data_IF_255488323797
#
_entry.id   IF_255488323797
#
_cell.length_a   1.000
_cell.length_b   1.000
_cell.length_c   1.000
_cell.angle_alpha   90.00
_cell.angle_beta   90.00
_cell.angle_gamma   90.00
#
_symmetry.space_group_name_H-M   'P 1'
#
loop_
_entity.id
_entity.type
_entity.pdbx_description
1 polymer ?
#
# COMPACT_ATOMS: atom_id res chain seq x y z
N UNK A 1 -14.72 -38.34 23.70
CA UNK A 1 -13.51 -37.15 23.43
C UNK A 1 -12.70 -38.60 22.84
N UNK A 2 -13.08 -38.58 21.67
CA UNK A 2 -11.65 -39.27 20.84
C UNK A 2 -10.31 -38.98 20.65
N UNK A 3 -9.37 -39.03 20.54
CA UNK A 3 -7.96 -39.12 19.91
C UNK A 3 -8.01 -39.93 18.86
N UNK A 4 -8.05 -39.58 17.53
CA UNK A 4 -8.08 -40.19 16.11
C UNK A 4 -6.63 -39.94 15.41
N UNK A 5 -5.90 -40.45 15.19
CA UNK A 5 -4.82 -40.69 14.57
C UNK A 5 -5.17 -40.32 13.01
N UNK A 6 -4.15 -39.58 12.43
CA UNK A 6 -4.41 -39.35 11.34
C UNK A 6 -2.76 -39.72 10.67
N UNK A 7 -2.24 -41.08 10.25
CA UNK A 7 -1.05 -41.75 9.98
C UNK A 7 -0.63 -40.71 8.63
N UNK A 8 0.63 -40.46 8.65
CA UNK A 8 2.06 -40.12 7.67
C UNK A 8 2.45 -41.31 7.29
N UNK A 9 2.00 -41.67 5.97
CA UNK A 9 3.02 -42.83 5.48
C UNK A 9 4.56 -42.32 5.40
N UNK A 10 5.34 -43.23 5.25
CA UNK A 10 6.45 -43.00 5.31
C UNK A 10 6.82 -43.90 4.12
N UNK A 11 7.10 -43.07 3.03
CA UNK A 11 8.04 -43.44 1.85
C UNK A 11 9.24 -43.15 1.59
N UNK A 12 10.24 -44.15 2.20
CA UNK A 12 11.54 -44.28 2.12
C UNK A 12 12.06 -45.26 0.95
N UNK A 13 12.37 -44.55 -0.26
CA UNK A 13 13.39 -45.37 -0.93
C UNK A 13 14.86 -44.34 -1.36
N UNK A 14 15.48 -45.02 -0.97
CA UNK A 14 17.11 -44.49 -1.62
C UNK A 14 16.94 -44.71 -3.10
N UNK A 15 17.97 -44.00 -3.48
CA UNK A 15 18.83 -44.51 -5.10
C UNK A 15 17.88 -44.26 -6.05
N UNK A 16 17.80 -43.34 -7.02
CA UNK A 16 18.41 -43.48 -8.37
C UNK A 16 18.19 -42.00 -8.48
N UNK A 17 19.30 -41.21 -9.26
CA UNK A 17 20.55 -41.30 -10.33
C UNK A 17 20.78 -40.81 -11.01
N UNK A 18 22.20 -40.69 -10.98
CA UNK A 18 23.48 -39.64 -11.50
C UNK A 18 22.89 -38.49 -11.84
N UNK A 19 24.37 -37.39 -11.41
CA UNK A 19 24.40 -36.57 -12.13
C UNK A 19 25.31 -36.58 -13.37
N UNK A 20 25.02 -36.15 -14.31
CA UNK A 20 25.82 -35.60 -15.69
C UNK A 20 25.61 -34.19 -15.64
N UNK A 21 26.86 -34.20 -15.93
CA UNK A 21 27.31 -32.53 -15.55
C UNK A 21 27.10 -31.03 -16.42
N UNK A 22 26.68 -29.84 -16.43
CA UNK A 22 27.27 -29.10 -16.99
C UNK A 22 28.02 -28.18 -16.56
N UNK A 23 28.75 -27.75 -17.73
CA UNK A 23 29.88 -26.89 -17.54
C UNK A 23 30.28 -25.74 -16.89
N UNK A 24 31.41 -25.64 -15.92
CA UNK A 24 31.99 -24.14 -15.97
C UNK A 24 32.14 -23.54 -17.30
N UNK A 25 31.52 -22.43 -17.32
CA UNK A 25 31.59 -21.43 -18.67
C UNK A 25 32.64 -20.10 -17.90
N UNK A 26 33.94 -20.15 -18.37
CA UNK A 26 34.70 -18.74 -18.19
C UNK A 26 34.90 -18.11 -18.48
N UNK A 27 33.66 -16.91 -17.75
CA UNK A 27 33.36 -15.53 -18.35
C UNK A 27 31.81 -15.10 -17.60
N UNK A 28 32.44 -14.13 -17.04
CA UNK A 28 31.48 -13.31 -16.32
C UNK A 28 30.44 -12.43 -17.05
N UNK A 29 29.14 -12.95 -16.73
CA UNK A 29 27.56 -12.38 -16.71
C UNK A 29 26.92 -13.03 -16.09
N UNK A 30 26.98 -12.02 -14.65
CA UNK A 30 25.67 -12.02 -13.87
C UNK A 30 24.36 -12.17 -14.42
N UNK A 31 23.41 -12.78 -15.55
CA UNK A 31 22.18 -12.78 -15.33
C UNK A 31 21.41 -12.53 -14.52
N UNK A 32 21.32 -10.83 -14.21
CA UNK A 32 20.19 -10.25 -13.30
C UNK A 32 18.80 -11.15 -14.16
N UNK A 33 18.08 -11.97 -13.12
CA UNK A 33 16.91 -12.33 -13.01
C UNK A 33 16.45 -10.76 -12.58
N UNK A 34 15.50 -9.85 -13.10
CA UNK A 34 15.06 -9.19 -12.51
C UNK A 34 13.60 -9.37 -12.72
N UNK A 35 13.36 -10.37 -11.41
CA UNK A 35 11.94 -10.23 -11.00
C UNK A 35 10.95 -9.78 -10.99
N UNK A 36 10.15 -9.46 -12.22
CA UNK A 36 9.49 -8.17 -12.52
C UNK A 36 8.41 -8.28 -10.86
N UNK A 37 8.38 -7.72 -10.44
CA UNK A 37 7.75 -7.24 -8.84
C UNK A 37 6.15 -8.07 -9.51
N UNK A 38 5.20 -8.48 -8.72
CA UNK A 38 3.97 -8.83 -9.19
C UNK A 38 3.33 -7.25 -9.33
N UNK A 39 2.60 -6.45 -10.07
CA UNK A 39 1.83 -5.64 -9.90
C UNK A 39 0.78 -6.53 -9.81
N UNK A 40 0.29 -5.97 -8.00
CA UNK A 40 -0.91 -6.04 -7.66
C UNK A 40 -1.94 -5.78 -8.38
N UNK A 41 -2.95 -6.45 -8.82
CA UNK A 41 -4.25 -6.30 -9.47
C UNK A 41 -4.68 -4.98 -8.74
N UNK A 42 -5.24 -3.95 -9.80
CA UNK A 42 -5.53 -2.84 -9.13
C UNK A 42 -6.76 -2.73 -8.33
N UNK A 43 -6.59 -3.00 -6.74
CA UNK A 43 -7.71 -2.87 -5.86
C UNK A 43 -8.98 -2.17 -6.60
N UNK A 44 -9.88 -3.30 -6.12
CA UNK A 44 -11.59 -2.67 -6.35
C UNK A 44 -11.83 -1.06 -5.64
N UNK A 45 -11.66 -0.45 -6.88
CA UNK A 45 -12.54 1.00 -6.11
C UNK A 45 -13.27 0.77 -5.42
N UNK A 46 -13.57 1.46 -4.25
CA UNK A 46 -14.94 1.29 -3.25
C UNK A 46 -15.56 2.08 -4.00
N UNK A 47 -16.21 1.53 -4.77
CA UNK A 47 -17.23 2.41 -5.68
C UNK A 47 -18.29 2.03 -4.86
N UNK A 48 -18.79 3.09 -3.92
CA UNK A 48 -19.81 3.36 -3.51
C UNK A 48 -21.04 4.39 -4.24
N UNK A 49 -22.33 4.13 -3.90
CA UNK A 49 -23.64 4.98 -4.62
C UNK A 49 -22.95 6.62 -4.46
N UNK A 50 -21.41 6.43 -4.47
CA UNK A 50 -21.25 8.57 -4.88
C UNK A 50 -20.63 8.66 -5.83
N UNK A 51 -20.69 7.86 -7.18
CA UNK A 51 -20.00 8.10 -8.38
C UNK A 51 -21.07 7.63 -9.23
N UNK A 52 -20.43 7.70 -10.39
CA UNK A 52 -21.19 7.57 -11.86
C UNK A 52 -20.31 7.32 -12.97
N UNK A 53 -20.71 6.36 -12.92
CA UNK A 53 -20.33 5.95 -15.21
C UNK A 53 -20.56 6.56 -16.08
N UNK A 54 -20.04 7.41 -17.13
CA UNK A 54 -20.89 7.29 -18.41
C UNK A 54 -20.53 6.08 -19.01
N UNK A 55 -21.25 5.29 -19.45
CA UNK A 55 -21.33 4.37 -20.15
C UNK A 55 -21.02 4.04 -21.61
N UNK A 56 -20.49 5.15 -22.20
CA UNK A 56 -20.17 5.17 -23.71
C UNK A 56 -18.71 5.45 -23.35
N UNK A 57 -18.25 6.06 -22.50
CA UNK A 57 -17.00 6.86 -22.10
C UNK A 57 -16.04 5.95 -21.44
N UNK A 58 -16.36 5.06 -20.10
CA UNK A 58 -16.00 4.61 -18.82
C UNK A 58 -15.44 5.72 -18.13
N UNK A 59 -16.08 6.54 -18.02
CA UNK A 59 -15.22 7.71 -17.31
C UNK A 59 -16.02 7.98 -16.19
N UNK A 60 -15.29 7.60 -15.15
CA UNK A 60 -16.11 7.54 -13.53
C UNK A 60 -16.13 8.84 -13.08
N UNK A 61 -17.44 9.64 -12.51
CA UNK A 61 -17.45 10.96 -11.84
C UNK A 61 -17.62 10.65 -10.87
N UNK A 62 -17.31 11.71 -9.73
CA UNK A 62 -17.77 12.12 -8.65
C UNK A 62 -19.57 12.34 -8.51
N UNK A 63 -20.23 12.34 -8.18
CA UNK A 63 -21.81 11.93 -8.04
C UNK A 63 -21.91 13.41 -8.09
N UNK A 64 -21.66 14.63 -7.47
CA UNK A 64 -21.44 15.90 -7.12
C UNK A 64 -20.53 16.78 -8.30
N UNK A 65 -20.22 16.12 -9.07
CA UNK A 65 -19.51 16.42 -10.67
C UNK A 65 -20.43 17.55 -11.60
N UNK A 66 -20.21 18.59 -11.68
CA UNK A 66 -21.39 19.61 -12.64
C UNK A 66 -21.34 18.76 -13.83
N UNK A 67 -20.29 17.62 -15.01
CA UNK A 67 -20.86 17.00 -16.05
C UNK A 67 -21.91 16.03 -15.48
N UNK A 68 -21.65 15.28 -14.26
CA UNK A 68 -23.17 14.19 -13.69
C UNK A 68 -24.78 14.96 -14.51
N UNK A 69 -24.89 15.89 -14.35
CA UNK A 69 -25.76 16.64 -14.72
C UNK A 69 -26.42 16.86 -15.95
N UNK A 70 -25.23 17.04 -17.03
CA UNK A 70 -25.53 16.75 -18.62
C UNK A 70 -25.24 15.36 -18.84
N UNK A 71 -25.30 14.20 -18.44
CA UNK A 71 -25.66 12.50 -18.63
C UNK A 71 -26.51 12.44 -18.44
N UNK A 72 -27.28 12.21 -19.61
CA UNK A 72 -28.82 11.46 -19.95
C UNK A 72 -29.05 10.06 -19.44
N UNK A 73 -30.15 10.25 -18.72
CA UNK A 73 -30.08 9.09 -17.51
C UNK A 73 -29.79 7.65 -17.81
N UNK A 74 -30.19 7.41 -18.94
CA UNK A 74 -30.09 6.20 -19.58
C UNK A 74 -28.79 5.82 -20.02
N UNK A 75 -27.37 6.66 -19.56
CA UNK A 75 -26.61 6.57 -19.94
C UNK A 75 -25.44 6.56 -18.73
N UNK A 76 -25.81 6.13 -17.80
CA UNK A 76 -25.75 6.39 -16.69
C UNK A 76 -25.40 5.32 -16.04
N UNK A 77 -24.34 4.59 -15.19
CA UNK A 77 -23.94 3.59 -14.49
C UNK A 77 -23.51 3.51 -13.22
N UNK A 78 -24.75 3.65 -12.00
CA UNK A 78 -24.58 3.91 -10.98
C UNK A 78 -23.69 2.72 -9.78
N UNK A 79 -23.70 1.14 -10.66
CA UNK A 79 -23.31 0.22 -9.97
C UNK A 79 -22.01 -0.09 -10.71
N UNK A 80 -21.04 -0.09 -10.08
CA UNK A 80 -19.37 -0.44 -10.69
C UNK A 80 -19.10 -1.89 -9.79
N UNK A 81 -19.05 -2.57 -11.34
CA UNK A 81 -18.04 -3.95 -10.47
C UNK A 81 -16.94 -4.00 -10.37
N UNK A 82 -16.08 -4.71 -9.69
CA UNK A 82 -14.89 -4.73 -8.97
C UNK A 82 -13.90 -4.34 -10.26
N UNK A 83 -14.18 -5.36 -11.29
CA UNK A 83 -13.35 -4.88 -12.48
C UNK A 83 -13.52 -4.22 -13.44
N UNK A 84 -14.21 -3.09 -13.26
CA UNK A 84 -14.65 -2.62 -14.24
C UNK A 84 -12.75 -1.35 -14.41
N UNK A 85 -12.48 -1.74 -15.60
CA UNK A 85 -11.82 -0.22 -16.00
C UNK A 85 -12.03 0.84 -16.19
N UNK A 86 -11.77 1.79 -15.12
CA UNK A 86 -12.66 3.70 -14.99
C UNK A 86 -11.56 4.48 -15.60
N UNK A 87 -11.89 5.20 -16.12
CA UNK A 87 -10.77 6.75 -16.14
C UNK A 87 -11.69 7.87 -15.35
N UNK A 88 -11.17 8.49 -14.31
CA UNK A 88 -11.44 9.65 -13.62
C UNK A 88 -11.63 10.52 -14.86
N UNK A 89 -12.88 11.36 -14.52
CA UNK A 89 -13.09 12.69 -14.72
C UNK A 89 -11.86 13.61 -14.49
N UNK A 90 -11.47 14.11 -15.73
CA UNK A 90 -10.46 15.45 -15.32
C UNK A 90 -10.89 16.70 -14.15
N UNK A 91 -12.35 16.86 -14.34
CA UNK A 91 -12.78 18.25 -13.66
C UNK A 91 -13.02 17.63 -11.80
N UNK A 92 -13.45 16.57 -11.60
CA UNK A 92 -13.85 15.80 -9.93
C UNK A 92 -12.59 14.37 -9.82
N UNK A 93 -11.61 14.25 -10.55
CA UNK A 93 -10.68 13.23 -10.65
C UNK A 93 -10.19 13.23 -8.68
N UNK A 94 -9.77 14.60 -8.47
CA UNK A 94 -8.91 14.79 -7.09
C UNK A 94 -10.51 14.59 -5.65
N UNK A 95 -11.00 15.25 -6.49
CA UNK A 95 -12.18 15.03 -5.16
C UNK A 95 -12.93 13.60 -5.03
N UNK A 96 -13.19 13.09 -5.98
CA UNK A 96 -13.29 11.58 -6.46
C UNK A 96 -12.25 10.17 -6.14
N UNK A 97 -11.17 10.46 -6.43
CA UNK A 97 -9.63 9.83 -5.64
C UNK A 97 -10.08 10.26 -4.12
N UNK A 98 -10.27 11.51 -3.51
CA UNK A 98 -10.00 11.30 -1.73
C UNK A 98 -11.20 11.00 -1.39
N UNK A 99 -12.62 11.15 -1.99
CA UNK A 99 -13.49 10.21 -1.29
C UNK A 99 -13.57 8.74 -1.61
N UNK A 100 -13.17 8.29 -2.59
CA UNK A 100 -12.71 6.94 -2.37
C UNK A 100 -11.68 6.36 -1.16
N UNK A 101 -11.10 7.31 -0.77
CA UNK A 101 -9.66 6.48 0.12
C UNK A 101 -10.41 7.08 1.72
N UNK A 102 -11.35 7.99 1.72
CA UNK A 102 -11.65 8.60 3.09
C UNK A 102 -12.16 7.73 3.58
N UNK A 103 -12.86 7.19 4.85
CA UNK A 103 -13.38 6.23 5.53
C UNK A 103 -14.97 6.09 5.88
N UNK A 104 -14.92 7.81 6.31
CA UNK A 104 -16.35 8.85 6.22
C UNK A 104 -15.98 9.54 5.19
N UNK A 105 -16.87 9.73 4.39
CA UNK A 105 -17.46 10.81 3.33
C UNK A 105 -17.96 12.00 3.67
N UNK A 106 -17.94 12.11 4.75
CA UNK A 106 -18.30 13.41 5.33
C UNK A 106 -16.98 14.47 5.76
N UNK A 107 -16.09 13.59 5.84
CA UNK A 107 -14.30 13.91 6.07
C UNK A 107 -13.71 14.44 4.50
N UNK A 108 -14.95 14.09 3.51
CA UNK A 108 -13.75 14.34 2.54
C UNK A 108 -13.00 15.68 1.70
N UNK A 109 -14.44 17.15 2.35
CA UNK A 109 -14.11 18.25 1.88
C UNK A 109 -12.32 18.44 2.95
N UNK A 110 -12.88 18.20 4.44
CA UNK A 110 -11.45 18.24 5.02
C UNK A 110 -10.60 17.30 4.75
N UNK A 111 -10.68 16.71 4.29
CA UNK A 111 -9.32 15.55 3.67
C UNK A 111 -8.58 16.00 2.34
N UNK A 112 -9.45 16.30 1.30
CA UNK A 112 -8.71 17.14 0.36
C UNK A 112 -8.54 18.57 0.61
N UNK A 113 -9.37 19.27 1.70
CA UNK A 113 -7.95 20.71 1.52
C UNK A 113 -6.91 20.51 2.48
N UNK A 114 -6.77 19.34 3.35
CA UNK A 114 -5.53 19.13 3.93
C UNK A 114 -4.52 18.63 2.84
N UNK A 115 -4.81 17.71 1.58
CA UNK A 115 -3.88 17.43 0.50
C UNK A 115 -3.79 18.56 -0.11
N UNK A 116 -4.18 19.53 -0.35
CA UNK A 116 -4.21 21.06 -1.56
C UNK A 116 -3.36 21.88 0.07
N UNK A 117 -3.32 21.86 0.74
CA UNK A 117 -2.17 23.04 1.97
C UNK A 117 -1.02 22.18 1.74
N UNK A 118 -0.94 20.77 1.73
CA UNK A 118 -0.13 20.58 2.03
C UNK A 118 1.15 19.99 0.03
N UNK A 119 0.06 20.22 -0.48
CA UNK A 119 0.73 20.09 -1.96
C UNK A 119 0.46 19.22 -2.60
N UNK A 120 -0.09 18.27 -2.04
CA UNK A 120 -0.24 16.61 -2.44
C UNK A 120 -0.50 16.12 -3.85
N UNK A 121 -0.16 15.95 -4.88
CA UNK A 121 -0.53 15.84 -6.14
C UNK A 121 -1.61 14.94 -6.26
N UNK A 122 -2.55 14.94 -7.18
CA UNK A 122 -3.83 14.32 -7.55
C UNK A 122 -2.68 12.83 -7.97
N UNK A 123 -1.83 12.59 -8.78
CA UNK A 123 -1.43 11.75 -9.08
C UNK A 123 -1.01 10.73 -7.81
N UNK A 124 -0.40 11.61 -6.96
CA UNK A 124 -0.02 10.65 -5.88
C UNK A 124 -1.14 10.21 -4.60
N UNK A 125 -1.96 11.36 -4.72
CA UNK A 125 -3.53 10.67 -4.35
C UNK A 125 -3.87 9.40 -5.14
N UNK A 126 -4.03 9.50 -6.16
CA UNK A 126 -4.32 7.96 -7.09
C UNK A 126 -3.79 6.96 -6.99
N UNK A 127 -2.53 7.39 -6.67
CA UNK A 127 -1.43 5.98 -6.25
C UNK A 127 -1.63 5.25 -4.92
N UNK A 128 -2.61 6.16 -3.94
CA UNK A 128 -2.74 6.32 -2.08
C UNK A 128 -4.03 5.73 -2.38
N UNK A 129 -4.53 5.56 -2.76
CA UNK A 129 -6.30 5.71 -2.75
C UNK A 129 -6.75 4.27 -3.57
N UNK A 130 -6.20 4.67 -4.85
CA UNK A 130 -6.70 3.70 -5.67
C UNK A 130 -5.54 2.41 -5.90
N UNK A 131 -4.17 2.72 -6.11
CA UNK A 131 -3.65 1.69 -6.65
C UNK A 131 -3.17 0.95 -5.09
N UNK A 132 -3.00 1.67 -4.11
CA UNK A 132 -2.97 0.88 -3.16
C UNK A 132 -4.10 0.76 -2.00
N UNK A 133 -4.92 1.38 -2.72
CA UNK A 133 -6.27 0.61 -2.01
C UNK A 133 -6.29 1.79 -0.18
N UNK A 134 -5.55 2.42 -0.10
CA UNK A 134 -5.35 2.83 1.27
C UNK A 134 -6.67 3.71 1.80
N UNK A 135 -6.65 3.22 3.34
CA UNK A 135 -7.99 3.85 3.53
C UNK A 135 -7.13 5.39 4.52
N UNK A 136 -8.12 6.72 4.62
CA UNK A 136 -7.65 8.12 5.66
C UNK A 136 -8.71 8.06 6.19
N UNK A 137 -8.67 8.71 7.59
CA UNK A 137 -9.44 9.25 8.33
C UNK A 137 -8.53 10.11 9.18
N UNK A 138 -9.65 11.35 8.82
CA UNK A 138 -9.36 12.81 10.14
C UNK A 138 -8.69 12.65 11.28
N UNK A 139 -7.87 12.81 12.11
CA UNK A 139 -7.81 12.77 13.61
C UNK A 139 -7.51 13.80 14.51
N UNK A 140 -7.64 14.38 15.45
CA UNK A 140 -7.47 15.61 15.93
C UNK A 140 -6.03 16.93 15.81
N UNK A 141 -4.96 15.82 15.49
CA UNK A 141 -3.61 15.75 15.15
C UNK A 141 -2.89 15.56 14.25
N UNK A 142 -3.56 15.39 13.40
CA UNK A 142 -3.60 15.03 11.79
C UNK A 142 -3.80 14.07 10.94
N UNK A 143 -3.57 12.77 10.32
CA UNK A 143 -4.38 11.75 9.58
C UNK A 143 -3.48 10.91 9.76
N UNK A 144 -5.03 9.82 10.05
CA UNK A 144 -4.31 8.52 9.47
C UNK A 144 -4.65 7.73 9.04
N UNK A 145 -3.64 6.81 8.52
CA UNK A 145 -3.87 6.34 7.16
C UNK A 145 -3.66 4.77 7.31
N UNK A 146 -4.33 3.95 7.08
CA UNK A 146 -4.45 2.38 6.93
C UNK A 146 -3.90 1.80 5.62
N UNK A 147 -3.09 1.37 5.07
CA UNK A 147 -2.20 0.87 3.77
C UNK A 147 -1.69 -0.30 4.11
N UNK A 148 -1.72 -1.15 3.06
CA UNK A 148 -1.44 -3.01 3.35
C UNK A 148 -2.05 -3.24 4.55
N UNK A 149 -0.91 -3.49 5.52
CA UNK A 149 -1.38 -4.03 6.90
C UNK A 149 -0.93 -3.09 7.90
N UNK A 150 -1.11 -1.37 7.76
CA UNK A 150 0.10 -1.31 8.75
C UNK A 150 -0.47 0.08 8.69
N UNK A 151 -0.97 0.56 10.02
CA UNK A 151 -1.47 1.54 10.46
C UNK A 151 -0.21 2.91 10.57
N UNK A 152 -0.69 4.28 9.71
CA UNK A 152 0.51 5.06 9.74
C UNK A 152 -0.39 6.50 10.39
N UNK A 153 0.48 7.13 10.67
CA UNK A 153 0.01 8.21 11.47
C UNK A 153 1.06 9.59 10.68
N UNK A 154 0.32 10.65 10.66
CA UNK A 154 1.11 12.26 9.82
C UNK A 154 0.83 13.21 10.70
N UNK A 155 1.45 13.13 11.82
CA UNK A 155 0.91 14.17 12.88
C UNK A 155 1.21 15.50 12.55
N UNK A 156 1.09 16.39 13.53
CA UNK A 156 2.00 18.01 13.34
C UNK A 156 2.78 18.03 15.00
N UNK A 157 3.65 18.29 14.39
CA UNK A 157 4.78 18.86 15.83
C UNK A 157 4.98 20.37 16.12
N UNK A 158 4.30 21.01 14.81
CA UNK A 158 3.83 22.70 15.31
C UNK A 158 3.30 23.37 14.10
N UNK A 159 2.88 24.57 14.18
CA UNK A 159 2.25 25.36 13.47
C UNK A 159 2.63 25.42 12.09
N UNK A 160 4.06 25.32 12.18
CA UNK A 160 4.96 25.58 10.76
C UNK A 160 4.85 24.66 10.12
N UNK A 161 4.20 23.44 10.51
CA UNK A 161 4.28 22.61 9.04
C UNK A 161 4.93 21.27 9.33
N UNK A 162 5.91 21.33 10.00
CA UNK A 162 6.35 19.83 10.66
C UNK A 162 6.01 18.64 10.85
N UNK A 163 5.62 17.97 9.98
CA UNK A 163 4.68 16.73 10.05
C UNK A 163 5.77 15.48 10.96
N UNK A 164 4.93 14.80 11.42
CA UNK A 164 5.81 13.39 11.98
C UNK A 164 5.28 12.19 11.44
N UNK A 165 5.88 11.24 10.76
CA UNK A 165 5.38 10.11 10.05
C UNK A 165 5.60 9.26 11.46
N UNK A 166 4.77 8.55 11.94
CA UNK A 166 4.50 7.19 12.85
C UNK A 166 4.07 6.09 12.35
N UNK A 167 4.89 4.81 12.69
CA UNK A 167 4.21 3.96 12.36
C UNK A 167 3.89 2.65 13.68
N UNK A 168 2.14 1.87 13.19
CA UNK A 168 2.00 1.27 14.73
C UNK A 168 2.90 0.08 14.83
N UNK A 169 3.00 0.21 16.36
CA UNK A 169 4.06 -1.16 17.03
C UNK A 169 3.71 -2.23 16.78
N UNK A 170 4.70 -3.03 16.81
CA UNK A 170 4.33 -4.60 16.34
C UNK A 170 5.88 -5.69 16.80
N UNK A 171 5.39 -6.77 17.44
CA UNK A 171 6.41 -7.80 18.02
C UNK A 171 6.51 -8.29 16.81
N UNK A 172 7.46 -9.75 16.52
CA UNK A 172 7.97 -10.29 15.80
C UNK A 172 7.77 -12.25 16.60
N UNK A 173 7.41 -12.52 15.90
CA UNK A 173 7.61 -14.30 16.42
C UNK A 173 8.16 -14.81 16.23
N UNK A 174 8.74 -15.83 16.20
CA UNK A 174 9.89 -17.33 15.86
C UNK A 174 10.28 -17.56 14.92
N UNK A 175 8.28 -17.33 14.27
CA UNK A 175 8.38 -17.94 12.98
C UNK A 175 8.16 -16.79 11.78
N UNK A 176 8.25 -15.73 12.49
CA UNK A 176 8.33 -14.17 11.84
C UNK A 176 7.36 -13.56 11.20
N UNK A 177 6.47 -13.89 11.66
CA UNK A 177 4.72 -13.24 11.72
C UNK A 177 5.12 -11.75 12.95
N UNK A 178 3.66 -11.13 12.21
CA UNK A 178 3.93 -10.28 13.24
C UNK A 178 2.60 -9.90 14.05
N UNK A 179 3.28 -9.34 15.14
CA UNK A 179 1.51 -9.02 16.34
C UNK A 179 1.78 -7.74 16.37
N UNK A 180 0.33 -6.73 15.83
CA UNK A 180 0.44 -5.60 16.59
C UNK A 180 0.62 -4.75 17.79
N UNK A 181 1.04 -4.12 18.52
CA UNK A 181 0.91 -3.81 19.68
C UNK A 181 0.34 -2.70 19.73
N UNK A 182 0.26 -2.06 21.06
CA UNK A 182 -0.36 -0.59 21.05
C UNK A 182 0.57 0.69 21.08
N UNK A 183 0.51 1.48 20.27
CA UNK A 183 1.27 2.89 20.27
C UNK A 183 1.82 2.86 18.53
N UNK A 184 2.83 4.05 18.80
CA UNK A 184 2.97 4.46 17.47
C UNK A 184 4.44 4.93 17.70
N UNK A 185 5.68 4.36 17.06
CA UNK A 185 7.31 5.13 16.95
C UNK A 185 7.12 6.14 15.59
N UNK A 186 8.14 7.07 15.56
CA UNK A 186 8.43 7.99 14.31
C UNK A 186 9.30 6.96 13.59
N UNK A 187 8.72 7.47 12.30
CA UNK A 187 9.67 7.21 10.75
C UNK A 187 10.55 8.11 10.86
N UNK A 188 11.67 8.65 11.18
CA UNK A 188 12.92 9.63 11.29
C UNK A 188 12.78 9.87 9.77
N UNK A 189 11.94 10.03 8.58
CA UNK A 189 12.01 10.53 7.36
C UNK A 189 12.35 12.00 6.76
N UNK A 190 13.52 12.07 5.77
CA UNK A 190 14.02 12.85 5.23
C UNK A 190 13.53 13.10 3.65
N UNK A 191 13.07 14.40 3.09
CA UNK A 191 12.46 15.70 4.13
C UNK A 191 11.02 14.98 4.97
N UNK A 192 10.88 15.49 5.92
CA UNK A 192 9.88 15.88 6.46
C UNK A 192 8.45 16.63 6.11
N UNK A 193 8.14 15.82 4.96
CA UNK A 193 6.63 16.62 4.38
C UNK A 193 5.89 15.26 3.97
N UNK A 194 4.70 15.46 4.16
CA UNK A 194 3.27 15.08 3.95
C UNK A 194 3.58 14.27 2.24
N UNK A 195 4.15 14.60 1.61
CA UNK A 195 4.50 13.73 0.10
C UNK A 195 5.43 12.70 0.45
N UNK A 196 6.25 12.85 1.42
CA UNK A 196 7.77 11.90 1.65
C UNK A 196 6.97 10.81 2.65
N UNK A 197 6.31 11.57 3.11
CA UNK A 197 5.70 10.59 4.38
C UNK A 197 4.61 9.52 3.62
N UNK A 198 3.89 9.94 2.50
CA UNK A 198 3.33 8.86 2.07
C UNK A 198 3.87 8.19 0.72
N UNK A 199 4.90 8.64 0.28
CA UNK A 199 5.87 7.93 -0.61
C UNK A 199 6.64 6.85 0.80
N UNK A 200 7.09 7.22 1.49
CA UNK A 200 7.59 6.22 2.81
C UNK A 200 6.44 5.10 3.21
N UNK A 201 5.28 4.91 3.00
CA UNK A 201 4.46 4.09 3.36
C UNK A 201 3.48 3.21 2.48
N UNK A 202 3.91 4.00 1.06
CA UNK A 202 3.51 3.18 0.29
C UNK A 202 4.45 2.30 -0.09
N UNK A 203 5.89 2.78 0.25
CA UNK A 203 6.90 1.42 -0.52
C UNK A 203 7.37 0.73 0.52
N UNK A 204 6.77 1.16 1.96
CA UNK A 204 6.78 0.19 2.89
C UNK A 204 6.23 -1.42 2.82
N UNK A 205 7.22 -2.12 2.98
CA UNK A 205 7.42 -3.86 2.93
C UNK A 205 7.98 -4.49 3.92
N UNK A 206 7.51 -4.81 4.72
CA UNK A 206 7.79 -5.49 6.25
C UNK A 206 8.73 -6.49 5.67
N UNK A 207 8.35 -7.74 5.09
CA UNK A 207 9.62 -8.33 4.67
C UNK A 207 11.11 -7.75 4.25
N UNK A 208 10.94 -7.32 3.35
CA UNK A 208 12.25 -6.31 2.99
C UNK A 208 12.59 -5.64 3.81
N UNK A 209 11.91 -4.73 4.29
CA UNK A 209 12.65 -3.62 5.61
C UNK A 209 13.38 -4.88 6.85
N UNK A 210 13.28 -5.82 7.28
CA UNK A 210 13.92 -6.84 8.32
C UNK A 210 14.91 -7.51 7.69
N UNK A 211 14.84 -7.64 5.81
CA UNK A 211 15.97 -8.40 5.48
C UNK A 211 17.03 -7.36 5.37
N UNK A 212 17.28 -6.14 4.98
CA UNK A 212 17.82 -4.92 5.18
C UNK A 212 18.37 -5.05 6.95
N UNK A 213 17.86 -5.28 7.21
CA UNK A 213 18.12 -4.56 9.32
C UNK A 213 18.68 -6.26 9.68
N UNK A 214 18.57 -7.08 9.29
CA UNK A 214 19.47 -8.26 9.52
C UNK A 214 20.82 -8.10 9.01
N UNK A 215 20.95 -8.27 7.30
CA UNK A 215 22.20 -7.63 7.26
C UNK A 215 22.86 -6.56 7.47
N UNK A 216 22.41 -5.05 8.39
CA UNK A 216 22.91 -4.45 8.78
C UNK A 216 23.87 -5.26 10.14
N UNK A 217 22.35 -5.88 11.21
CA UNK A 217 23.77 -6.64 12.40
C UNK A 217 24.35 -7.85 11.98
N UNK A 218 24.25 -8.24 10.95
CA UNK A 218 25.83 -9.09 10.60
C UNK A 218 26.75 -8.41 10.39
N UNK A 219 26.68 -7.39 9.30
CA UNK A 219 28.21 -6.88 9.30
C UNK A 219 28.50 -6.26 10.05
N UNK A 220 27.75 -5.48 11.71
CA UNK A 220 28.25 -5.04 12.72
C UNK A 220 28.97 -5.96 13.40
N UNK A 221 28.46 -7.06 13.49
CA UNK A 221 29.10 -8.09 14.43
C UNK A 221 30.22 -8.58 13.87
N UNK A 222 30.43 -8.72 12.63
CA UNK A 222 31.73 -8.85 11.90
C UNK A 222 32.50 -8.16 11.53
N UNK A 223 32.29 -7.25 12.24
CA UNK A 223 33.37 -5.30 12.03
C UNK A 223 33.96 -5.43 13.66
N UNK A 224 32.69 -6.12 14.83
CA UNK A 224 33.36 -6.03 15.83
C UNK A 224 34.03 -7.34 16.34
N UNK A 225 33.92 -8.78 15.75
CA UNK A 225 34.50 -9.60 15.96
C UNK A 225 36.44 -9.44 15.39
N UNK A 226 36.62 -8.52 14.03
CA UNK A 226 37.67 -8.13 13.53
C UNK A 226 38.13 -7.18 14.11
N UNK A 227 38.22 -6.71 15.34
CA UNK A 227 39.27 -5.98 15.82
C UNK A 227 39.55 -6.71 17.40
#
# INVERSE_FOLDING_TARGET
MEEKNCRYFLINLRNAGKKPGQKQNPAGKRILWKEKKPVLPPQPIKVTHNFVITKRSGILHDRECFCVRRIRHGRQINKIEPDTEVRFCKWCQRKAVVRNGVKDVSDCEICEKFFDEKQVSTSLLTRLFVEKGAEAEMVPVGIQIYCGDDYWRIRWKNEKGASVLEHNNYVRTIEGERYFTKGYHEQHIRPNTVTSALRYLMAYDYTAHHREAAKKKVSHEYEKSAL
#
